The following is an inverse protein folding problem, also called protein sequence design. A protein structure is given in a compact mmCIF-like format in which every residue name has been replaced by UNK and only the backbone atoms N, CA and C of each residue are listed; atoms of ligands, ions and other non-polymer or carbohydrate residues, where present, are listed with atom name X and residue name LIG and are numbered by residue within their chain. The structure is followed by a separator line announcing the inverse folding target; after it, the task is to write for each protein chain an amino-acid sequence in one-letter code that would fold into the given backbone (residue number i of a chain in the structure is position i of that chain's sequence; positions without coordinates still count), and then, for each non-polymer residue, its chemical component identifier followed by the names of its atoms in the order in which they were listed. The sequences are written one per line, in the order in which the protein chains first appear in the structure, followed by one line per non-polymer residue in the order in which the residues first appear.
data_IF_684297895084
#
_entry.id   IF_684297895084
#
_cell.length_a   1.000
_cell.length_b   1.000
_cell.length_c   1.000
_cell.angle_alpha   90.00
_cell.angle_beta   90.00
_cell.angle_gamma   90.00
#
_symmetry.space_group_name_H-M   'P 1'
#
loop_
_entity.id
_entity.type
_entity.pdbx_description
1 polymer ?
#
# COMPACT_ATOMS: atom_id res chain seq x y z
N UNK A 1 -24.68 -21.42 -101.47
CA UNK A 1 -24.56 -21.74 -100.20
C UNK A 1 -26.18 -22.10 -99.70
N UNK A 2 -26.23 -23.79 -98.97
CA UNK A 2 -27.47 -24.04 -98.56
C UNK A 2 -28.06 -23.26 -97.74
N UNK A 3 -29.06 -22.87 -97.60
CA UNK A 3 -30.46 -22.02 -96.22
C UNK A 3 -29.68 -22.81 -94.64
N UNK A 4 -29.44 -24.35 -95.11
CA UNK A 4 -29.51 -25.48 -93.70
C UNK A 4 -27.84 -24.86 -93.07
N UNK A 5 -27.17 -24.81 -94.27
CA UNK A 5 -25.72 -24.47 -93.64
C UNK A 5 -25.80 -23.27 -92.57
N UNK A 6 -26.36 -22.33 -93.37
CA UNK A 6 -26.31 -20.94 -92.61
C UNK A 6 -27.03 -21.19 -91.42
N UNK A 7 -28.07 -21.96 -90.96
CA UNK A 7 -28.73 -21.74 -89.70
C UNK A 7 -28.09 -22.58 -89.16
N UNK A 8 -26.90 -23.98 -89.59
CA UNK A 8 -26.15 -24.59 -88.64
C UNK A 8 -24.89 -23.73 -88.29
N UNK A 9 -24.41 -22.65 -89.07
CA UNK A 9 -23.33 -21.67 -88.18
C UNK A 9 -24.02 -20.42 -87.52
N UNK A 10 -25.40 -20.00 -87.38
CA UNK A 10 -25.83 -19.35 -86.47
C UNK A 10 -25.74 -20.15 -85.16
N UNK A 11 -26.72 -21.19 -85.15
CA UNK A 11 -26.74 -21.69 -83.76
C UNK A 11 -25.73 -22.29 -83.26
N UNK A 12 -24.59 -22.71 -84.29
CA UNK A 12 -23.02 -23.15 -83.38
C UNK A 12 -22.60 -21.19 -83.04
N UNK A 13 -22.88 -20.68 -83.30
CA UNK A 13 -22.38 -18.92 -83.00
C UNK A 13 -23.25 -18.60 -81.36
N UNK A 14 -24.35 -18.99 -81.68
CA UNK A 14 -25.27 -18.77 -80.27
C UNK A 14 -24.84 -19.47 -79.35
N UNK A 15 -24.42 -21.28 -79.27
CA UNK A 15 -24.38 -22.04 -78.45
C UNK A 15 -23.04 -21.46 -78.18
N UNK A 16 -21.93 -21.01 -78.66
CA UNK A 16 -20.54 -20.80 -77.98
C UNK A 16 -20.61 -19.50 -77.35
N UNK A 17 -21.34 -18.19 -78.16
CA UNK A 17 -21.73 -17.32 -77.09
C UNK A 17 -22.32 -17.36 -75.68
N UNK A 18 -23.47 -18.38 -75.80
CA UNK A 18 -24.09 -18.57 -74.59
C UNK A 18 -23.16 -19.51 -73.40
N UNK A 19 -22.55 -20.37 -73.86
CA UNK A 19 -21.41 -21.11 -73.31
C UNK A 19 -20.53 -20.00 -72.66
N UNK A 20 -19.62 -18.93 -73.09
CA UNK A 20 -18.91 -18.30 -72.73
C UNK A 20 -19.26 -17.20 -71.66
N UNK A 21 -20.84 -16.70 -72.06
CA UNK A 21 -21.37 -15.55 -70.71
C UNK A 21 -21.75 -16.99 -69.82
N UNK A 22 -22.46 -18.00 -69.88
CA UNK A 22 -22.62 -18.61 -68.97
C UNK A 22 -20.91 -19.17 -68.12
N UNK A 23 -19.71 -19.14 -68.47
CA UNK A 23 -18.54 -19.41 -67.85
C UNK A 23 -18.61 -18.22 -67.53
N UNK A 24 -18.47 -16.61 -67.75
CA UNK A 24 -18.32 -15.68 -67.20
C UNK A 24 -18.76 -15.05 -65.93
N UNK A 25 -20.57 -15.62 -66.11
CA UNK A 25 -21.34 -15.07 -64.89
C UNK A 25 -20.78 -16.62 -63.89
N UNK A 26 -20.34 -17.65 -64.35
CA UNK A 26 -20.24 -18.68 -63.10
C UNK A 26 -18.78 -17.87 -62.22
N UNK A 27 -18.04 -17.62 -63.17
CA UNK A 27 -16.90 -16.88 -62.55
C UNK A 27 -16.53 -16.15 -61.90
N UNK A 28 -17.79 -14.95 -62.38
CA UNK A 28 -18.08 -13.33 -60.93
C UNK A 28 -19.04 -13.98 -60.17
N UNK A 29 -20.08 -14.67 -60.37
CA UNK A 29 -20.61 -14.88 -58.84
C UNK A 29 -19.80 -15.75 -57.56
N UNK A 30 -18.50 -16.78 -58.00
CA UNK A 30 -17.30 -17.20 -57.43
C UNK A 30 -16.50 -16.00 -56.60
N UNK A 31 -16.19 -15.43 -57.47
CA UNK A 31 -15.48 -14.61 -57.32
C UNK A 31 -16.02 -13.24 -56.54
N UNK A 32 -17.52 -12.90 -56.11
CA UNK A 32 -18.05 -12.17 -55.70
C UNK A 32 -18.28 -13.20 -54.24
N UNK A 33 -18.60 -14.39 -54.37
CA UNK A 33 -19.22 -15.22 -52.75
C UNK A 33 -17.25 -15.07 -52.63
N UNK A 34 -15.94 -14.89 -53.16
CA UNK A 34 -14.71 -14.66 -52.23
C UNK A 34 -15.18 -14.00 -51.49
N UNK A 35 -15.41 -12.75 -51.96
CA UNK A 35 -15.19 -10.87 -51.39
C UNK A 35 -15.63 -11.04 -50.53
N UNK A 36 -16.91 -11.58 -50.39
CA UNK A 36 -18.22 -11.33 -49.62
C UNK A 36 -17.23 -12.36 -48.03
N UNK A 37 -17.23 -13.40 -47.96
CA UNK A 37 -16.40 -14.43 -47.09
C UNK A 37 -15.28 -13.60 -46.82
N UNK A 38 -14.40 -12.73 -47.14
CA UNK A 38 -13.26 -11.79 -47.20
C UNK A 38 -13.62 -10.58 -46.38
N UNK A 39 -14.29 -10.27 -46.98
CA UNK A 39 -15.14 -8.82 -45.93
C UNK A 39 -15.76 -9.44 -44.26
N UNK A 40 -16.39 -10.41 -44.60
CA UNK A 40 -16.71 -10.70 -43.47
C UNK A 40 -15.54 -11.23 -42.05
N UNK A 41 -14.43 -11.99 -43.08
CA UNK A 41 -13.41 -12.51 -42.21
C UNK A 41 -12.50 -11.25 -41.48
N UNK A 42 -12.09 -10.03 -42.39
CA UNK A 42 -11.28 -8.81 -42.34
C UNK A 42 -12.20 -8.11 -41.15
N UNK A 43 -13.36 -8.57 -41.21
CA UNK A 43 -14.43 -7.44 -40.43
C UNK A 43 -14.02 -8.09 -38.43
N UNK A 44 -14.05 -8.83 -38.73
CA UNK A 44 -13.91 -10.02 -37.44
C UNK A 44 -12.63 -9.87 -37.13
N UNK A 45 -11.53 -9.91 -37.83
CA UNK A 45 -10.46 -9.48 -37.77
C UNK A 45 -9.84 -8.46 -37.11
N UNK A 46 -10.61 -7.14 -37.57
CA UNK A 46 -10.29 -5.82 -37.13
C UNK A 46 -10.29 -5.99 -35.75
N UNK A 47 -12.18 -6.73 -35.42
CA UNK A 47 -12.62 -6.83 -34.33
C UNK A 47 -11.78 -7.70 -33.13
N UNK A 48 -11.58 -8.28 -32.93
CA UNK A 48 -10.28 -9.41 -32.23
C UNK A 48 -9.52 -8.30 -32.35
N UNK A 49 -8.69 -7.80 -33.41
CA UNK A 49 -7.13 -7.17 -33.45
C UNK A 49 -7.44 -6.06 -31.91
N UNK A 50 -8.67 -5.42 -32.04
CA UNK A 50 -8.75 -4.44 -31.36
C UNK A 50 -9.13 -4.26 -29.74
N UNK A 51 -9.72 -5.66 -29.86
CA UNK A 51 -9.88 -6.50 -28.44
C UNK A 51 -8.30 -6.60 -27.94
N UNK A 52 -7.84 -7.24 -28.48
CA UNK A 52 -6.30 -7.77 -28.34
C UNK A 52 -5.52 -6.76 -27.80
N UNK A 53 -5.42 -5.25 -28.31
CA UNK A 53 -4.51 -4.34 -28.51
C UNK A 53 -5.24 -3.69 -27.12
N UNK A 54 -6.62 -3.39 -27.05
CA UNK A 54 -7.17 -3.03 -25.53
C UNK A 54 -6.53 -4.16 -24.25
N UNK A 55 -6.74 -5.20 -24.26
CA UNK A 55 -6.19 -6.26 -23.47
C UNK A 55 -4.64 -5.64 -23.23
N UNK A 56 -3.97 -5.88 -24.21
CA UNK A 56 -2.58 -5.56 -23.53
C UNK A 56 -2.03 -4.04 -22.94
N UNK A 57 -3.19 -3.20 -23.54
CA UNK A 57 -2.62 -2.00 -22.68
C UNK A 57 -3.34 -1.93 -21.13
N UNK A 58 -3.68 -2.52 -20.75
CA UNK A 58 -4.80 -3.20 -19.82
C UNK A 58 -3.06 -3.69 -19.08
N UNK A 59 -2.85 -4.84 -19.29
CA UNK A 59 -1.59 -5.33 -19.00
C UNK A 59 -0.66 -4.93 -19.09
N UNK A 60 0.10 -3.89 -19.91
CA UNK A 60 0.76 -3.14 -19.38
C UNK A 60 0.19 -2.15 -18.18
N UNK A 61 -0.46 -1.69 -18.29
CA UNK A 61 -0.42 -0.69 -17.17
C UNK A 61 -0.56 -1.56 -15.53
N UNK A 62 -1.40 -2.78 -15.86
CA UNK A 62 -1.41 -3.67 -14.34
C UNK A 62 0.09 -3.89 -14.08
N UNK A 63 0.68 -4.17 -15.22
CA UNK A 63 2.01 -4.48 -14.94
C UNK A 63 3.06 -2.98 -13.99
N UNK A 64 2.84 -2.26 -14.95
CA UNK A 64 3.64 -0.83 -14.44
C UNK A 64 3.04 -0.31 -12.89
N UNK A 65 1.79 -1.07 -12.85
CA UNK A 65 1.06 -0.41 -11.18
C UNK A 65 1.62 -1.42 -10.23
N UNK A 66 2.17 -2.88 -10.93
CA UNK A 66 2.80 -3.84 -9.85
C UNK A 66 4.18 -3.15 -9.41
N UNK A 67 4.87 -2.80 -10.21
CA UNK A 67 6.34 -2.34 -10.31
C UNK A 67 6.34 -1.53 -9.39
N UNK A 68 5.49 -0.40 -9.47
CA UNK A 68 5.41 0.60 -8.71
C UNK A 68 5.49 0.54 -7.67
N UNK A 69 4.08 -0.21 -7.09
CA UNK A 69 4.01 -0.78 -5.80
C UNK A 69 4.57 -1.56 -5.15
N UNK A 70 5.76 -2.63 -5.81
CA UNK A 70 6.59 -3.37 -5.23
C UNK A 70 7.82 -2.60 -4.97
N UNK A 71 7.90 -1.36 -5.80
CA UNK A 71 9.13 -0.70 -5.69
C UNK A 71 8.92 0.17 -4.04
N UNK A 72 7.65 0.31 -3.89
CA UNK A 72 7.67 1.55 -2.82
C UNK A 72 7.47 0.34 -1.33
N UNK A 73 6.77 -0.92 -1.48
CA UNK A 73 7.12 -2.07 -0.62
C UNK A 73 9.03 -2.16 0.10
N UNK A 74 9.24 -1.91 -1.01
CA UNK A 74 10.87 -2.29 -0.65
C UNK A 74 11.30 -1.25 -0.30
N UNK A 75 10.99 -0.11 -0.64
CA UNK A 75 11.52 1.22 -0.12
C UNK A 75 11.02 1.54 1.62
N UNK A 76 9.94 1.29 1.44
CA UNK A 76 9.72 1.01 3.32
C UNK A 76 10.01 -0.06 3.83
N UNK A 77 10.12 -1.45 3.45
CA UNK A 77 10.90 -1.99 4.39
C UNK A 77 12.62 -1.76 4.94
N UNK A 78 13.20 -1.15 3.62
CA UNK A 78 14.35 -0.77 4.15
C UNK A 78 14.54 0.50 5.18
N UNK A 79 13.39 1.73 4.85
CA UNK A 79 13.47 2.44 5.79
C UNK A 79 13.05 2.06 7.52
N UNK A 80 12.09 1.07 7.53
CA UNK A 80 11.54 0.52 8.54
C UNK A 80 12.56 -0.39 9.41
N UNK A 81 13.50 -1.19 8.51
CA UNK A 81 14.68 -1.41 9.27
C UNK A 81 15.89 -0.18 9.74
N UNK A 82 15.92 0.67 9.33
CA UNK A 82 16.49 1.72 9.48
C UNK A 82 16.42 2.74 10.75
N UNK A 83 15.00 2.77 10.54
CA UNK A 83 14.09 3.03 11.77
C UNK A 83 14.33 2.27 12.97
N UNK A 84 13.86 0.89 12.80
CA UNK A 84 14.54 -0.08 13.96
C UNK A 84 15.81 -0.11 14.47
N UNK A 85 17.06 0.01 13.58
CA UNK A 85 18.18 0.17 14.16
C UNK A 85 18.64 1.65 14.56
N UNK A 86 17.68 2.57 14.25
CA UNK A 86 18.26 3.56 15.01
C UNK A 86 17.14 3.70 16.17
N UNK A 87 16.49 3.56 16.34
CA UNK A 87 15.86 2.81 17.89
C UNK A 87 16.10 2.94 18.88
N UNK A 88 17.02 1.59 18.57
CA UNK A 88 17.76 0.62 19.16
C UNK A 88 19.22 1.57 19.59
N UNK A 89 19.70 2.21 18.61
CA UNK A 89 21.01 3.07 19.18
C UNK A 89 20.37 3.97 20.34
N UNK A 90 19.36 4.51 19.87
CA UNK A 90 18.94 5.59 21.01
C UNK A 90 19.24 4.97 22.01
N UNK A 91 18.14 3.82 22.52
CA UNK A 91 17.60 3.22 23.22
C UNK A 91 19.32 2.88 23.71
N UNK A 92 20.22 2.49 23.29
CA UNK A 92 21.26 2.10 24.13
C UNK A 92 22.22 3.31 24.25
N UNK A 93 22.07 4.58 23.94
CA UNK A 93 22.37 5.33 23.94
C UNK A 93 21.86 6.16 25.64
N UNK A 94 20.21 5.85 25.41
CA UNK A 94 19.91 6.69 26.45
C UNK A 94 19.78 5.56 28.36
N UNK A 95 20.28 4.08 28.07
CA UNK A 95 20.81 3.30 29.03
C UNK A 95 21.57 3.97 29.50
N UNK A 96 23.10 4.08 28.36
CA UNK A 96 24.39 4.52 28.99
C UNK A 96 24.35 6.06 29.73
N UNK A 97 23.89 6.73 29.05
CA UNK A 97 23.12 8.32 29.86
C UNK A 97 22.99 7.83 31.44
N UNK A 98 21.66 7.07 31.50
CA UNK A 98 21.00 7.06 32.52
C UNK A 98 21.65 6.30 33.30
N UNK A 99 22.58 5.46 32.76
CA UNK A 99 23.74 4.74 34.02
C UNK A 99 24.78 5.77 34.78
N UNK A 100 25.21 6.50 33.82
CA UNK A 100 26.00 7.55 34.08
C UNK A 100 25.80 8.56 34.90
N UNK A 101 24.44 8.97 34.69
CA UNK A 101 23.46 9.70 35.69
C UNK A 101 23.67 9.07 37.38
N UNK A 102 23.09 7.62 37.33
CA UNK A 102 22.96 7.30 38.62
C UNK A 102 24.13 6.98 39.18
N UNK A 103 25.30 6.96 38.41
CA UNK A 103 26.64 6.93 39.23
C UNK A 103 27.22 8.16 39.97
N UNK A 104 26.83 9.06 39.14
CA UNK A 104 27.38 10.65 39.31
C UNK A 104 26.32 10.69 40.54
N UNK A 105 25.02 10.42 40.72
CA UNK A 105 24.25 11.22 41.66
C UNK A 105 24.45 9.76 43.01
N UNK A 106 25.63 8.94 42.92
CA UNK A 106 25.90 8.26 43.89
C UNK A 106 24.61 7.01 44.55
N UNK A 107 23.74 6.62 43.69
CA UNK A 107 23.26 6.02 44.46
C UNK A 107 22.72 4.17 43.19
N UNK A 108 23.22 3.36 43.92
CA UNK A 108 23.18 2.05 42.97
C UNK A 108 21.56 1.46 43.52
N UNK A 109 20.53 2.23 43.33
CA UNK A 109 19.25 2.04 43.47
C UNK A 109 18.24 2.96 43.14
N UNK A 110 17.63 1.87 41.64
CA UNK A 110 16.85 2.40 40.64
C UNK A 110 15.66 2.39 41.22
N UNK A 111 15.06 2.17 42.69
CA UNK A 111 13.88 1.86 42.88
C UNK A 111 13.38 2.83 44.48
N UNK A 112 14.88 2.99 44.91
CA UNK A 112 14.63 3.89 46.03
C UNK A 112 14.67 5.42 46.18
N UNK A 113 15.40 5.84 45.10
CA UNK A 113 15.26 7.65 45.00
C UNK A 113 13.64 8.01 45.00
N UNK A 114 12.90 7.31 43.91
CA UNK A 114 11.07 7.74 43.69
C UNK A 114 10.41 7.19 45.08
N UNK A 115 11.38 5.94 45.94
CA UNK A 115 10.26 6.08 47.00
C UNK A 115 10.67 7.41 48.55
N UNK A 116 11.87 7.54 48.46
CA UNK A 116 12.54 8.43 49.70
C UNK A 116 11.77 9.72 49.64
N UNK A 117 11.06 9.93 50.82
CA UNK A 117 10.63 11.58 51.08
C UNK A 117 11.17 12.66 50.87
N UNK A 118 10.56 13.68 50.74
CA UNK A 118 11.42 14.98 50.05
C UNK A 118 11.59 16.06 51.23
N UNK A 119 11.28 15.80 52.27
CA UNK A 119 11.28 16.33 53.36
C UNK A 119 12.95 15.92 54.04
N UNK A 120 13.09 14.69 54.44
CA UNK A 120 14.01 14.35 55.02
C UNK A 120 15.12 13.43 53.85
N UNK A 121 14.51 13.06 52.96
CA UNK A 121 15.45 12.13 52.01
C UNK A 121 16.00 10.51 52.35
N UNK A 122 14.94 10.40 53.69
CA UNK A 122 16.07 9.28 54.60
C UNK A 122 14.48 8.30 53.95
N UNK A 123 13.23 8.35 54.37
CA UNK A 123 12.57 6.93 54.86
C UNK A 123 11.56 7.35 53.53
N UNK A 124 11.05 6.01 53.79
CA UNK A 124 9.41 5.69 52.34
C UNK A 124 8.52 7.38 52.54
N UNK A 125 8.18 7.32 51.42
CA UNK A 125 7.32 8.51 51.34
C UNK A 125 5.76 7.34 51.70
N UNK A 126 4.30 7.91 52.18
CA UNK A 126 3.65 7.25 52.23
C UNK A 126 2.34 8.48 52.44
N UNK A 127 2.71 10.12 52.28
CA UNK A 127 1.51 10.62 51.80
C UNK A 127 1.03 11.43 51.10
N UNK A 128 -0.11 11.78 50.62
CA UNK A 128 -0.48 12.47 49.45
C UNK A 128 -1.44 13.76 50.12
N UNK A 129 -0.46 15.20 49.42
CA UNK A 129 -0.75 16.22 49.74
C UNK A 129 -2.04 16.95 48.87
N UNK A 130 -3.45 16.93 49.63
CA UNK A 130 -4.49 17.80 48.78
C UNK A 130 -4.43 19.25 49.24
N UNK A 131 -4.61 19.55 48.03
CA UNK A 131 -4.99 19.59 46.79
C UNK A 131 -4.47 19.13 46.13
N UNK A 132 -3.05 18.97 45.60
CA UNK A 132 -1.90 19.20 44.75
C UNK A 132 -1.93 17.90 44.13
N UNK A 133 -2.55 16.85 44.88
CA UNK A 133 -2.11 14.72 44.92
C UNK A 133 -0.46 14.65 44.74
N UNK A 134 0.25 15.65 45.19
CA UNK A 134 1.35 14.82 45.24
C UNK A 134 1.77 13.95 46.38
N UNK A 135 1.94 12.68 45.95
CA UNK A 135 2.77 11.64 47.06
C UNK A 135 4.24 12.47 47.29
N UNK A 136 4.50 12.87 48.68
CA UNK A 136 5.79 13.32 48.79
C UNK A 136 6.24 13.52 49.86
N UNK A 137 5.82 12.56 51.24
CA UNK A 137 6.18 12.92 52.60
C UNK A 137 5.83 11.25 52.84
N UNK A 138 7.39 11.26 54.10
CA UNK A 138 6.71 10.42 55.11
C UNK A 138 5.96 10.81 56.27
N UNK A 139 5.46 9.95 57.08
CA UNK A 139 4.74 10.14 58.48
C UNK A 139 5.44 10.46 59.76
N UNK A 140 6.70 11.23 59.20
CA UNK A 140 6.96 12.01 60.78
C UNK A 140 7.26 13.22 60.13
N UNK A 141 7.42 13.38 58.29
CA UNK A 141 7.48 14.49 58.08
C UNK A 141 6.34 15.29 58.12
N UNK A 142 5.30 14.39 57.76
CA UNK A 142 3.65 15.07 57.65
C UNK A 142 3.19 16.09 58.79
N UNK A 143 3.56 15.79 59.56
CA UNK A 143 3.08 17.19 60.37
C UNK A 143 4.20 18.49 60.38
N UNK A 144 5.23 18.33 59.75
CA UNK A 144 5.99 19.59 60.19
C UNK A 144 5.66 20.49 59.28
N UNK A 145 5.11 19.88 57.66
CA UNK A 145 5.16 20.27 56.32
C UNK A 145 3.24 20.96 55.91
N UNK A 146 3.94 22.35 56.08
CA UNK A 146 2.13 23.18 56.12
C UNK A 146 1.85 23.23 54.00
N UNK A 147 3.09 23.20 53.71
CA UNK A 147 3.08 23.36 52.30
C UNK A 147 3.92 21.87 51.27
N UNK A 148 3.39 21.04 50.21
CA UNK A 148 3.80 20.31 49.34
C UNK A 148 5.18 20.50 48.97
N UNK A 149 6.18 19.97 49.10
CA UNK A 149 7.94 19.91 48.81
C UNK A 149 7.86 20.33 47.62
N UNK A 150 7.28 19.35 46.38
CA UNK A 150 7.33 19.39 45.25
C UNK A 150 7.01 20.56 44.22
N UNK A 151 5.45 20.98 44.75
CA UNK A 151 5.15 22.20 43.80
C UNK A 151 4.98 23.41 44.71
N UNK A 152 4.74 23.39 45.94
CA UNK A 152 4.82 24.51 47.19
C UNK A 152 3.36 25.06 46.93
N UNK A 153 2.27 24.01 46.45
CA UNK A 153 0.97 24.07 47.37
C UNK A 153 0.85 23.97 48.81
N UNK A 154 0.07 24.83 49.24
CA UNK A 154 -0.53 25.08 50.86
C UNK A 154 -1.18 23.95 51.16
N UNK A 155 -0.74 22.75 52.26
CA UNK A 155 -1.26 21.17 52.65
C UNK A 155 -2.55 21.76 53.66
N UNK A 156 -3.72 21.70 52.50
CA UNK A 156 -5.25 21.81 53.49
C UNK A 156 -5.65 20.37 53.89
N UNK A 157 -5.26 19.49 53.26
CA UNK A 157 -5.38 18.07 54.21
C UNK A 157 -4.12 17.15 53.71
N UNK A 158 -3.94 15.85 54.01
CA UNK A 158 -3.16 14.89 54.09
C UNK A 158 -3.88 13.79 53.66
N UNK A 159 -3.27 12.83 52.85
CA UNK A 159 -4.04 10.95 53.20
C UNK A 159 -2.76 10.15 53.47
N UNK A 160 -2.89 9.18 54.06
CA UNK A 160 -1.88 8.39 54.25
C UNK A 160 -2.02 7.11 53.11
N UNK A 161 -1.29 6.84 52.01
CA UNK A 161 -1.16 5.71 51.45
C UNK A 161 -0.27 4.29 51.62
N UNK A 162 -1.08 3.49 52.08
CA UNK A 162 -0.89 2.19 51.96
C UNK A 162 0.16 1.72 50.87
N UNK A 163 1.39 1.30 50.78
CA UNK A 163 2.13 1.21 49.43
C UNK A 163 2.80 -0.34 49.55
#
# INVERSE_FOLDING_TARGET
QSLSCELEKQKMEMDWFLQMENQRLRNSILLEGIRQKEAIIQQYESKVNSLIALKDEQLTLLKSKASELHNSLKTAQSEAVSWKKKAKECEAAVRHLKKKLVKCLGGEEEESIIMACKGCHTRSICFVFLPCRHLCCCSACEPLLGRCPVCRTVKEASLEVLL
#
